data_IF_653290149880
#
_entry.id   IF_653290149880
#
_cell.length_a   1.000
_cell.length_b   1.000
_cell.length_c   1.000
_cell.angle_alpha   90.00
_cell.angle_beta   90.00
_cell.angle_gamma   90.00
#
_symmetry.space_group_name_H-M   'P 1'
#
loop_
_entity.id
_entity.type
_entity.pdbx_description
1 polymer ?
#
# COMPACT_ATOMS: atom_id res chain seq x y z
N UNK A 1 25.07 49.05 -10.63
CA UNK A 1 23.59 49.06 -10.07
C UNK A 1 23.01 47.41 -10.03
N UNK A 2 23.16 47.01 -9.61
CA UNK A 2 22.37 45.50 -9.27
C UNK A 2 22.73 44.61 -8.49
N UNK A 3 23.75 44.49 -7.26
CA UNK A 3 23.54 43.96 -5.91
C UNK A 3 22.50 44.09 -5.26
N UNK A 4 21.53 45.29 -5.23
CA UNK A 4 20.78 46.11 -4.23
C UNK A 4 19.67 45.29 -4.31
N UNK A 5 19.39 44.49 -5.59
CA UNK A 5 18.07 43.88 -6.01
C UNK A 5 18.59 42.55 -5.68
N UNK A 6 19.52 41.97 -5.82
CA UNK A 6 19.54 40.72 -5.90
C UNK A 6 18.94 40.58 -4.11
N UNK A 7 19.92 41.08 -2.95
CA UNK A 7 19.34 41.06 -1.59
C UNK A 7 17.58 40.47 -1.73
N UNK A 8 17.15 41.89 -2.03
CA UNK A 8 15.56 41.67 -1.90
C UNK A 8 14.76 40.57 -2.75
N UNK A 9 15.48 40.19 -3.90
CA UNK A 9 15.22 38.78 -4.22
C UNK A 9 15.33 37.93 -3.54
N UNK A 10 16.41 37.58 -3.40
CA UNK A 10 16.51 36.12 -2.25
C UNK A 10 15.92 36.29 -1.03
N UNK A 11 15.54 36.99 -0.49
CA UNK A 11 14.66 37.47 0.78
C UNK A 11 12.90 37.29 0.15
N UNK A 12 12.71 37.66 -0.98
CA UNK A 12 11.27 37.28 -1.11
C UNK A 12 11.31 35.70 -1.69
N UNK A 13 12.37 34.93 -2.27
CA UNK A 13 12.31 33.75 -2.18
C UNK A 13 12.23 32.92 -1.13
N UNK A 14 12.82 33.17 -0.19
CA UNK A 14 13.25 33.00 1.03
C UNK A 14 11.48 32.84 2.26
N UNK A 15 10.91 34.03 2.06
CA UNK A 15 9.59 33.98 2.36
C UNK A 15 8.48 33.10 1.93
N UNK A 16 8.61 33.20 0.61
CA UNK A 16 7.68 32.51 -0.28
C UNK A 16 8.26 30.64 0.22
N UNK A 17 9.42 30.08 0.34
CA UNK A 17 9.64 29.04 0.77
C UNK A 17 8.99 28.51 1.81
N UNK A 18 9.23 29.79 2.82
CA UNK A 18 8.68 29.46 4.31
C UNK A 18 7.49 29.39 4.20
N UNK A 19 6.39 30.12 3.39
CA UNK A 19 5.37 30.48 3.36
C UNK A 19 4.51 28.83 2.79
N UNK A 20 5.44 28.23 1.60
CA UNK A 20 5.19 27.05 1.10
C UNK A 20 5.13 26.07 2.18
N UNK A 21 5.79 25.67 2.74
CA UNK A 21 6.59 24.59 3.80
C UNK A 21 5.55 24.96 5.32
N UNK A 22 4.85 26.29 5.55
CA UNK A 22 4.06 26.63 5.99
C UNK A 22 2.38 26.25 6.08
N UNK A 23 1.92 25.47 4.80
CA UNK A 23 1.07 24.99 4.78
C UNK A 23 1.15 23.47 4.29
N UNK A 24 2.46 22.81 4.86
CA UNK A 24 2.52 21.64 5.01
C UNK A 24 2.22 21.18 6.62
N UNK A 25 1.66 22.14 7.50
CA UNK A 25 0.92 22.15 8.70
C UNK A 25 0.54 20.45 8.76
N UNK A 26 0.69 19.43 8.64
CA UNK A 26 0.42 18.55 9.34
C UNK A 26 -1.11 18.27 8.78
N UNK A 27 -1.51 18.31 8.01
CA UNK A 27 -3.21 17.71 7.87
C UNK A 27 -2.57 15.90 7.75
N UNK A 28 -3.30 15.37 8.73
CA UNK A 28 -3.24 13.74 8.66
C UNK A 28 -3.28 13.53 7.78
N UNK A 29 -2.45 12.35 7.28
CA UNK A 29 -2.92 11.53 6.02
C UNK A 29 -4.40 10.68 6.29
N UNK A 30 -5.41 10.61 6.04
CA UNK A 30 -6.60 10.06 5.92
C UNK A 30 -6.23 8.67 5.17
N UNK A 31 -6.07 7.52 6.02
CA UNK A 31 -5.81 6.07 5.78
C UNK A 31 -4.22 5.47 6.43
N UNK A 32 -3.17 6.38 6.61
CA UNK A 32 -2.22 5.71 7.24
C UNK A 32 -1.91 4.96 8.26
N UNK A 33 -2.48 3.61 8.31
CA UNK A 33 -2.56 2.64 9.02
C UNK A 33 -1.52 1.65 8.37
N UNK A 34 0.01 1.89 9.32
CA UNK A 34 0.98 0.57 8.91
C UNK A 34 1.12 -1.19 10.02
N UNK A 35 0.68 -1.61 9.21
CA UNK A 35 0.67 -2.92 10.19
C UNK A 35 1.73 -4.05 9.34
N UNK A 36 2.59 -4.22 9.96
CA UNK A 36 4.05 -4.92 9.16
C UNK A 36 4.66 -6.23 9.86
N UNK A 37 4.83 -7.34 9.59
CA UNK A 37 5.75 -8.25 10.03
C UNK A 37 6.87 -8.42 9.98
N UNK A 38 7.88 -8.57 10.57
CA UNK A 38 8.92 -8.91 10.28
C UNK A 38 10.10 -9.96 11.73
N UNK A 39 9.95 -10.77 11.18
CA UNK A 39 10.65 -11.98 12.00
C UNK A 39 9.77 -11.96 13.34
N UNK A 40 10.27 -11.68 14.38
CA UNK A 40 9.46 -11.24 15.93
C UNK A 40 8.77 -9.90 16.07
N UNK A 41 9.57 -8.91 15.04
CA UNK A 41 9.03 -7.75 15.46
C UNK A 41 7.64 -7.60 14.86
N UNK A 42 6.60 -7.25 15.56
CA UNK A 42 5.29 -6.88 14.42
C UNK A 42 4.83 -5.45 15.29
N UNK A 43 4.50 -4.65 14.18
CA UNK A 43 4.59 -3.33 14.12
C UNK A 43 2.93 -2.87 14.31
N UNK A 44 2.33 -2.65 14.84
CA UNK A 44 0.72 -2.40 14.93
C UNK A 44 1.23 -0.85 14.71
N UNK A 45 1.13 -0.51 13.55
CA UNK A 45 1.14 1.32 13.62
C UNK A 45 1.86 1.90 14.06
N UNK A 46 1.66 2.82 15.19
CA UNK A 46 3.17 3.69 15.59
C UNK A 46 3.50 2.73 17.08
N UNK A 47 3.36 1.25 17.04
CA UNK A 47 3.83 0.67 18.48
C UNK A 47 3.85 -0.72 17.83
N UNK A 48 4.82 -1.27 18.49
CA UNK A 48 5.13 -2.49 18.32
C UNK A 48 4.64 -3.62 19.39
N UNK A 49 4.37 -4.81 18.93
CA UNK A 49 3.12 -5.45 19.66
C UNK A 49 4.29 -6.95 20.21
N UNK A 50 4.44 -6.83 21.24
CA UNK A 50 5.35 -7.63 21.96
C UNK A 50 4.85 -9.33 21.77
N UNK A 51 5.69 -9.99 21.69
CA UNK A 51 5.62 -11.59 20.91
C UNK A 51 4.71 -12.27 21.63
N UNK A 52 4.20 -12.18 22.62
CA UNK A 52 2.81 -12.89 23.56
C UNK A 52 1.52 -11.96 22.79
N UNK A 53 1.98 -10.90 22.17
CA UNK A 53 0.58 -10.72 21.18
C UNK A 53 -0.26 -11.39 20.23
N UNK A 54 -1.36 -11.58 20.27
CA UNK A 54 -1.85 -12.69 18.98
C UNK A 54 -2.81 -11.61 17.93
N UNK A 55 -3.19 -10.35 18.21
CA UNK A 55 -4.26 -9.36 18.17
C UNK A 55 -3.49 -7.96 18.04
N UNK A 56 -3.67 -7.32 17.23
CA UNK A 56 -3.00 -5.65 16.78
C UNK A 56 -4.87 -4.47 16.80
N UNK A 57 -4.93 -4.01 17.29
CA UNK A 57 -6.17 -2.95 17.04
C UNK A 57 -5.87 -1.82 17.15
N UNK A 58 -5.98 -1.09 15.98
CA UNK A 58 -6.10 0.42 15.59
C UNK A 58 -7.32 1.39 15.20
N UNK A 59 -7.55 1.97 16.05
CA UNK A 59 -8.85 3.07 15.86
C UNK A 59 -7.97 4.28 15.23
N UNK A 60 -8.28 5.24 14.63
CA UNK A 60 -8.44 6.13 14.10
C UNK A 60 -9.76 6.98 14.18
N UNK A 61 -10.10 8.01 15.08
CA UNK A 61 -11.59 9.12 15.35
C UNK A 61 -11.07 10.52 15.72
N UNK A 62 -11.79 11.13 14.70
CA UNK A 62 -12.27 12.48 15.39
C UNK A 62 -13.94 12.77 15.63
N UNK A 63 -14.16 11.75 16.01
CA UNK A 63 -16.05 11.76 16.53
C UNK A 63 -16.19 12.66 17.78
N UNK A 64 -15.60 12.49 18.57
CA UNK A 64 -15.91 12.93 19.88
C UNK A 64 -14.58 14.67 20.14
N UNK A 65 -14.03 14.92 18.97
CA UNK A 65 -13.96 15.95 18.42
C UNK A 65 -13.40 16.77 17.51
N UNK A 66 -14.30 16.82 16.47
CA UNK A 66 -14.00 17.21 15.36
C UNK A 66 -12.02 17.47 14.72
N UNK A 67 -12.07 18.76 15.57
CA UNK A 67 -10.50 19.23 15.31
C UNK A 67 -9.58 18.58 16.11
N UNK A 68 -9.62 17.40 16.49
CA UNK A 68 -8.88 16.59 16.94
C UNK A 68 -8.81 14.90 16.20
N UNK A 69 -8.06 14.29 15.86
CA UNK A 69 -7.62 13.28 15.37
C UNK A 69 -7.08 12.12 16.87
N UNK A 70 -8.01 11.28 17.47
CA UNK A 70 -7.36 10.45 18.13
C UNK A 70 -6.98 9.20 17.82
N UNK A 71 -6.21 8.62 17.95
CA UNK A 71 -5.54 7.43 17.18
C UNK A 71 -5.45 6.49 18.70
N UNK A 72 -5.42 4.97 18.21
CA UNK A 72 -5.49 4.42 19.61
C UNK A 72 -4.67 3.09 18.73
N UNK A 73 -3.90 3.02 19.29
CA UNK A 73 -2.82 1.38 19.12
C UNK A 73 -2.82 0.46 20.33
N UNK A 74 -2.99 -0.69 20.36
CA UNK A 74 -3.75 -1.58 21.32
C UNK A 74 -3.06 -2.75 20.24
N UNK A 75 -2.58 -3.74 21.58
CA UNK A 75 -1.89 -5.45 21.45
C UNK A 75 -2.41 -6.16 22.55
N UNK A 76 -3.00 -7.29 22.30
CA UNK A 76 -4.25 -8.34 23.16
C UNK A 76 -3.12 -9.56 22.62
N UNK A 77 -3.67 -9.92 23.48
CA UNK A 77 -3.21 -11.66 23.73
C UNK A 77 -4.35 -12.65 23.13
N UNK A 78 -4.41 -14.01 22.64
CA UNK A 78 -5.35 -14.58 21.79
C UNK A 78 -6.93 -14.41 23.41
N UNK A 79 -6.16 -14.51 24.45
CA UNK A 79 -7.16 -14.93 25.68
C UNK A 79 -7.91 -13.23 25.78
N UNK A 80 -7.39 -12.38 24.80
CA UNK A 80 -8.06 -11.03 24.58
C UNK A 80 -7.62 -10.11 25.59
N UNK A 81 -6.55 -10.25 26.45
CA UNK A 81 -5.84 -9.44 27.43
C UNK A 81 -4.69 -8.48 26.99
N UNK A 82 -4.85 -6.80 27.30
CA UNK A 82 -4.21 -6.27 26.78
C UNK A 82 -2.91 -6.35 27.00
N UNK A 83 -1.77 -6.02 26.34
CA UNK A 83 -0.39 -6.46 26.34
C UNK A 83 0.33 -4.87 25.84
N UNK A 84 -0.08 -4.09 25.17
CA UNK A 84 0.32 -3.11 25.08
C UNK A 84 -0.69 -1.97 24.32
N UNK A 85 -0.92 -0.83 24.99
CA UNK A 85 -1.22 0.60 24.25
C UNK A 85 -0.91 1.71 24.43
N UNK A 86 -0.95 2.81 23.19
CA UNK A 86 -0.71 4.13 23.32
C UNK A 86 -2.37 4.76 22.18
N UNK A 87 -1.85 5.89 22.89
CA UNK A 87 -2.70 7.02 22.00
C UNK A 87 -2.41 8.04 21.96
N UNK A 88 -2.52 9.02 20.80
CA UNK A 88 -1.78 9.74 19.89
C UNK A 88 -3.14 10.82 19.27
N UNK A 89 -2.09 11.89 19.61
CA UNK A 89 -3.31 13.08 19.18
C UNK A 89 -2.87 13.91 17.95
N UNK A 90 -3.68 14.30 16.80
CA UNK A 90 -3.08 15.12 16.25
C UNK A 90 -3.85 16.06 15.77
N UNK A 91 -4.23 17.37 15.14
CA UNK A 91 -4.67 18.07 14.30
C UNK A 91 -5.87 17.60 13.15
N UNK A 92 -7.09 17.98 13.32
CA UNK A 92 -7.73 17.79 12.24
C UNK A 92 -8.51 18.48 11.38
N UNK A 93 -8.64 18.32 10.25
CA UNK A 93 -9.70 18.92 10.12
C UNK A 93 -11.20 19.07 10.57
N UNK A 94 -11.77 20.19 11.22
CA UNK A 94 -12.86 20.24 11.80
C UNK A 94 -14.42 19.94 10.68
N UNK A 95 -13.74 20.04 9.63
CA UNK A 95 -14.96 19.68 8.35
C UNK A 95 -15.07 18.21 8.27
N UNK A 96 -13.74 17.24 8.37
CA UNK A 96 -13.67 16.16 8.08
C UNK A 96 -14.37 14.62 9.07
N UNK A 97 -14.75 13.61 8.71
CA UNK A 97 -15.65 13.28 9.39
C UNK A 97 -14.64 11.65 9.38
N UNK A 98 -13.24 11.41 10.50
CA UNK A 98 -12.93 10.27 10.30
C UNK A 98 -12.82 9.48 11.53
N UNK A 99 -13.31 8.49 10.79
CA UNK A 99 -12.93 6.83 11.47
C UNK A 99 -12.81 5.59 10.79
N UNK A 100 -11.53 5.54 11.50
CA UNK A 100 -10.66 4.19 10.64
C UNK A 100 -10.52 3.06 11.70
N UNK A 101 -11.18 1.93 11.87
CA UNK A 101 -10.61 0.39 12.88
C UNK A 101 -10.21 -0.15 12.04
N UNK A 102 -9.13 -0.76 12.05
CA UNK A 102 -8.36 -2.05 11.71
C UNK A 102 -7.83 -2.49 12.50
N UNK A 103 -7.82 -4.14 12.33
CA UNK A 103 -7.98 -5.35 13.07
C UNK A 103 -6.67 -6.21 12.73
N UNK A 104 -5.33 -6.62 13.04
CA UNK A 104 -4.94 -7.66 12.77
C UNK A 104 -4.25 -9.23 13.54
N UNK A 105 -4.48 -10.03 12.89
CA UNK A 105 -3.78 -11.03 13.52
C UNK A 105 -2.39 -11.03 13.08
N UNK A 106 -1.47 -11.53 14.73
CA UNK A 106 -0.50 -12.07 14.54
C UNK A 106 0.13 -13.15 12.85
N UNK A 107 -0.65 -14.15 12.77
CA UNK A 107 -0.89 -14.72 11.60
C UNK A 107 -1.32 -13.91 10.09
N UNK A 108 -1.74 -13.11 9.95
CA UNK A 108 -1.83 -12.63 8.75
C UNK A 108 -3.24 -11.92 8.42
N UNK A 109 -4.48 -12.46 8.88
CA UNK A 109 -5.41 -12.24 9.06
C UNK A 109 -5.46 -10.81 9.20
N UNK A 110 -6.50 -9.79 8.52
CA UNK A 110 -6.81 -8.18 8.87
C UNK A 110 -7.82 -7.98 7.93
N UNK A 111 -8.65 -7.27 9.10
CA UNK A 111 -10.23 -6.51 9.14
C UNK A 111 -10.17 -5.04 9.65
N UNK A 112 -10.81 -4.98 8.26
CA UNK A 112 -10.67 -3.01 8.57
C UNK A 112 -11.88 -2.69 8.08
N UNK A 113 -12.75 -1.83 8.97
CA UNK A 113 -13.58 -0.74 8.84
C UNK A 113 -13.58 0.30 8.99
N UNK A 114 -13.87 1.16 7.98
CA UNK A 114 -13.76 2.75 7.70
C UNK A 114 -15.25 3.07 7.89
N UNK A 115 -15.86 3.97 8.27
CA UNK A 115 -17.19 4.69 7.82
C UNK A 115 -16.47 6.41 7.89
N UNK A 116 -16.64 7.17 6.76
CA UNK A 116 -16.80 8.44 6.85
C UNK A 116 -15.49 9.35 6.39
N UNK A 117 -14.90 8.42 4.84
CA UNK A 117 -14.26 8.81 3.75
C UNK A 117 -15.58 9.15 2.91
N UNK A 118 -16.18 10.53 3.13
CA UNK A 118 -16.87 11.26 2.35
C UNK A 118 -16.44 12.02 0.80
N UNK A 119 -15.21 11.76 0.84
CA UNK A 119 -14.41 12.27 -0.26
C UNK A 119 -13.52 10.99 -0.58
N UNK A 120 -13.86 9.34 -0.93
CA UNK A 120 -13.40 8.25 -1.44
C UNK A 120 -14.58 8.33 -2.62
N UNK A 121 -13.93 8.29 -3.68
CA UNK A 121 -14.60 8.72 -5.25
C UNK A 121 -14.35 7.04 -5.73
N UNK A 122 -15.43 6.05 -4.87
CA UNK A 122 -15.31 5.05 -5.08
C UNK A 122 -15.46 4.17 -6.07
N UNK A 123 -16.38 4.96 -7.28
CA UNK A 123 -16.39 5.20 -8.63
C UNK A 123 -15.36 5.23 -9.36
N UNK A 124 -14.19 6.31 -9.09
CA UNK A 124 -12.94 6.85 -9.44
C UNK A 124 -11.52 5.70 -9.07
N UNK A 125 -11.70 4.86 -7.94
CA UNK A 125 -11.08 3.69 -7.76
C UNK A 125 -11.32 2.14 -8.25
N UNK A 126 -12.92 2.01 -7.77
CA UNK A 126 -12.97 0.95 -8.98
C UNK A 126 -12.76 1.08 -10.41
N UNK A 127 -13.47 1.99 -11.07
CA UNK A 127 -12.69 2.53 -12.54
C UNK A 127 -11.05 2.48 -12.79
N UNK A 128 -10.31 3.11 -11.74
CA UNK A 128 -8.73 2.58 -11.79
C UNK A 128 -8.53 1.17 -11.66
N UNK A 129 -8.98 0.34 -10.46
CA UNK A 129 -8.64 -1.26 -10.48
C UNK A 129 -9.40 -1.96 -11.13
N UNK A 130 -10.76 -1.68 -11.46
CA UNK A 130 -11.25 -2.30 -12.77
C UNK A 130 -9.99 -2.37 -14.42
N UNK A 131 -9.88 -1.00 -14.67
CA UNK A 131 -8.42 -0.67 -15.56
C UNK A 131 -7.53 -1.17 -15.56
N UNK A 132 -6.68 -1.03 -14.55
CA UNK A 132 -5.82 -2.01 -14.30
C UNK A 132 -5.77 -3.82 -13.76
N UNK A 133 -6.37 -4.12 -13.79
CA UNK A 133 -7.48 -5.61 -13.85
C UNK A 133 -7.03 -5.90 -15.64
N UNK A 134 -7.72 -5.09 -16.29
CA UNK A 134 -7.87 -5.23 -17.17
C UNK A 134 -6.82 -5.72 -18.35
N UNK A 135 -5.79 -4.68 -18.00
CA UNK A 135 -4.44 -4.07 -18.54
C UNK A 135 -3.56 -5.64 -18.28
N UNK A 136 -3.63 -6.17 -16.91
CA UNK A 136 -2.99 -7.37 -16.47
C UNK A 136 -3.84 -8.43 -17.43
N UNK A 137 -4.53 -8.54 -17.48
CA UNK A 137 -5.89 -9.62 -18.14
C UNK A 137 -4.60 -9.65 -19.24
N UNK A 138 -4.99 -8.55 -19.94
CA UNK A 138 -4.59 -8.70 -21.55
C UNK A 138 -2.86 -8.73 -21.50
N UNK A 139 -2.03 -8.63 -20.82
CA UNK A 139 -0.59 -8.47 -20.56
C UNK A 139 -0.54 -10.59 -20.36
N UNK A 140 -0.90 -11.05 -19.33
CA UNK A 140 -1.14 -12.57 -19.16
C UNK A 140 -2.04 -13.17 -20.63
N UNK A 141 -2.90 -12.89 -21.04
CA UNK A 141 -3.19 -13.55 -22.70
C UNK A 141 -2.26 -13.63 -23.53
N UNK A 142 -1.59 -11.80 -23.76
CA UNK A 142 -0.15 -11.74 -24.52
C UNK A 142 0.95 -12.72 -24.15
N UNK A 143 1.32 -13.12 -23.15
CA UNK A 143 2.16 -13.99 -22.76
C UNK A 143 2.14 -15.02 -22.57
N UNK A 144 0.95 -14.88 -22.73
CA UNK A 144 0.04 -17.05 -22.81
C UNK A 144 0.23 -17.47 -24.17
N UNK A 145 0.14 -16.19 -25.27
CA UNK A 145 0.24 -17.13 -26.60
C UNK A 145 1.37 -16.73 -27.06
N UNK A 146 2.25 -16.03 -26.58
CA UNK A 146 3.27 -16.19 -27.00
C UNK A 146 4.34 -17.46 -26.44
N UNK A 147 3.81 -17.91 -25.04
CA UNK A 147 4.45 -19.12 -24.86
C UNK A 147 3.30 -20.47 -25.57
N UNK A 148 2.44 -20.34 -25.77
CA UNK A 148 1.57 -21.12 -27.00
C UNK A 148 2.41 -21.41 -28.37
N UNK A 149 3.20 -20.21 -28.95
CA UNK A 149 3.43 -20.28 -29.98
C UNK A 149 5.12 -20.91 -29.98
N UNK A 150 5.71 -20.28 -29.08
CA UNK A 150 7.28 -21.31 -28.44
C UNK A 150 7.36 -22.36 -28.48
N UNK A 151 5.97 -23.02 -27.34
CA UNK A 151 5.95 -24.58 -27.34
C UNK A 151 5.73 -25.57 -28.45
N UNK A 152 4.56 -24.78 -29.71
CA UNK A 152 4.54 -25.38 -30.92
C UNK A 152 5.54 -25.35 -31.84
N UNK A 153 6.40 -24.39 -32.24
CA UNK A 153 7.60 -24.20 -32.31
C UNK A 153 8.77 -25.37 -32.07
N UNK A 154 8.97 -25.27 -31.09
CA UNK A 154 9.66 -26.46 -30.20
C UNK A 154 9.30 -27.50 -30.14
N UNK A 155 8.23 -28.04 -30.58
CA UNK A 155 7.66 -28.98 -30.78
C UNK A 155 8.01 -29.93 -32.18
N UNK A 156 7.55 -28.79 -32.96
CA UNK A 156 7.72 -29.08 -34.84
C UNK A 156 9.41 -29.26 -34.82
N UNK A 157 9.94 -28.64 -34.06
CA UNK A 157 11.71 -28.98 -34.04
C UNK A 157 12.34 -29.96 -33.67
N UNK A 158 11.25 -30.83 -32.44
CA UNK A 158 11.56 -32.34 -32.01
C UNK A 158 11.35 -33.29 -33.31
N UNK A 159 10.57 -33.04 -33.65
CA UNK A 159 9.34 -33.72 -34.26
C UNK A 159 10.75 -33.84 -35.85
N UNK A 160 10.90 -32.52 -36.34
CA UNK A 160 11.88 -33.05 -37.49
C UNK A 160 13.11 -33.39 -37.14
N UNK A 161 13.87 -33.16 -35.88
CA UNK A 161 14.71 -33.68 -35.40
C UNK A 161 14.67 -35.36 -35.19
N UNK A 162 13.73 -36.13 -34.49
CA UNK A 162 13.48 -36.97 -34.69
C UNK A 162 13.03 -38.19 -36.05
N UNK A 163 12.37 -37.31 -36.77
CA UNK A 163 12.35 -37.79 -37.96
C UNK A 163 13.52 -37.72 -39.17
N UNK A 164 14.45 -37.11 -39.03
CA UNK A 164 15.77 -37.00 -39.58
C UNK A 164 16.63 -38.07 -39.03
N UNK A 165 16.57 -38.12 -37.75
CA UNK A 165 17.62 -39.05 -36.93
C UNK A 165 16.75 -40.76 -37.20
N UNK A 166 15.82 -40.92 -37.87
CA UNK A 166 15.04 -41.89 -38.07
C UNK A 166 15.52 -42.37 -39.48
N UNK A 167 15.27 -41.45 -40.43
CA UNK A 167 15.93 -41.61 -42.06
C UNK A 167 17.92 -42.12 -41.88
N UNK A 168 18.19 -40.87 -40.79
CA UNK A 168 19.57 -41.67 -40.79
C UNK A 168 20.26 -43.01 -40.47
N UNK A 169 19.02 -43.84 -39.26
CA UNK A 169 18.98 -45.08 -38.51
C UNK A 169 19.04 -45.74 -40.58
N UNK A 170 17.79 -45.52 -41.11
CA UNK A 170 17.42 -46.15 -42.02
C UNK A 170 18.68 -46.62 -42.90
N UNK A 171 19.21 -45.25 -43.45
CA UNK A 171 20.51 -45.62 -44.61
C UNK A 171 21.61 -46.24 -43.90
N UNK A 172 22.34 -46.26 -42.82
CA UNK A 172 23.09 -47.49 -41.64
C UNK A 172 22.49 -49.27 -41.36
N UNK A 173 21.43 -49.27 -42.36
CA UNK A 173 20.99 -50.66 -42.20
C UNK A 173 20.74 -51.42 -43.55
#
# INVERSE_FOLDING_TARGET
>A
MFIKNFKLFALYVLCLNIYAQARTLNVSQIGDVNIARSGDNWICDRIECPMSAFRCFVSKSNEGNPSVLTRVNACFTKDNRLVAHEEFYSHADPRSRIRVQVTSTRNGNIISHSNGLENFNEEKVNAHIQSEMNKMQANVNAQMEHLHDNLHSMNEKINSNILNQMQDFQHYL
#
